data_IF_128341107428
#
_entry.id   IF_128341107428
#
_cell.length_a   1.000
_cell.length_b   1.000
_cell.length_c   1.000
_cell.angle_alpha   90.00
_cell.angle_beta   90.00
_cell.angle_gamma   90.00
#
_symmetry.space_group_name_H-M   'P 1'
#
loop_
_entity.id
_entity.type
_entity.pdbx_description
1 polymer ?
#
# COMPACT_ATOMS: atom_id res chain seq x y z
N UNK A 1 4.20 18.45 -22.14
CA UNK A 1 2.47 17.85 -22.15
C UNK A 1 2.47 16.58 -22.61
N UNK A 2 2.71 14.74 -21.49
CA UNK A 2 2.56 13.95 -22.18
C UNK A 2 1.06 13.27 -22.55
N UNK A 3 1.59 12.78 -23.49
CA UNK A 3 0.67 12.44 -24.80
C UNK A 3 -0.55 11.30 -23.82
N UNK A 4 -1.82 11.86 -24.09
CA UNK A 4 -2.97 11.24 -23.54
C UNK A 4 -3.01 9.73 -23.67
N UNK A 5 -2.11 8.69 -24.39
CA UNK A 5 -2.38 8.00 -25.43
C UNK A 5 -2.42 6.76 -24.95
N UNK A 6 -2.32 6.72 -23.26
CA UNK A 6 -2.61 4.86 -22.67
C UNK A 6 -3.06 5.29 -21.19
N UNK A 7 -4.04 5.97 -21.35
CA UNK A 7 -5.10 5.96 -20.52
C UNK A 7 -6.10 4.90 -20.96
N UNK A 8 -6.16 3.93 -20.03
CA UNK A 8 -6.76 3.32 -20.24
C UNK A 8 -8.43 3.46 -20.30
N UNK A 9 -9.26 3.05 -21.21
CA UNK A 9 -10.60 3.05 -21.11
C UNK A 9 -11.77 2.40 -20.21
N UNK A 10 -10.86 2.05 -19.12
CA UNK A 10 -11.63 1.38 -18.13
C UNK A 10 -10.38 1.71 -16.81
N UNK A 11 -10.90 2.29 -15.82
CA UNK A 11 -9.62 2.79 -14.33
C UNK A 11 -9.81 1.42 -13.84
N UNK A 12 -8.32 0.88 -13.84
CA UNK A 12 -8.15 -0.64 -13.38
C UNK A 12 -7.21 -0.25 -12.02
N UNK A 13 -8.17 -0.98 -10.52
CA UNK A 13 -7.26 -0.73 -9.08
C UNK A 13 -6.32 -1.47 -9.60
N UNK A 14 -5.23 -1.66 -9.04
CA UNK A 14 -3.97 -2.20 -8.37
C UNK A 14 -2.94 -2.29 -9.89
N UNK A 15 -2.27 -0.99 -9.85
CA UNK A 15 -1.42 -0.71 -10.27
C UNK A 15 0.29 -1.69 -9.63
N UNK A 16 -0.11 -2.28 -8.35
CA UNK A 16 1.09 -3.49 -7.97
C UNK A 16 0.82 -4.79 -8.38
N UNK A 17 -0.76 -4.91 -8.83
CA UNK A 17 -0.78 -6.43 -9.83
C UNK A 17 -0.01 -6.09 -11.40
N UNK A 18 -0.15 -5.07 -11.78
CA UNK A 18 0.83 -4.64 -13.24
C UNK A 18 2.52 -4.74 -12.76
N UNK A 19 2.70 -4.78 -11.83
CA UNK A 19 4.08 -4.58 -11.82
C UNK A 19 4.92 -5.98 -12.13
N UNK A 20 5.39 -6.13 -13.14
CA UNK A 20 6.74 -7.49 -13.14
C UNK A 20 7.55 -7.99 -11.54
N UNK A 21 6.34 -9.31 -11.21
CA UNK A 21 6.89 -9.53 -10.06
C UNK A 21 8.23 -10.05 -9.87
N UNK A 22 9.55 -9.72 -11.18
CA UNK A 22 10.65 -10.58 -10.98
C UNK A 22 11.41 -9.17 -10.11
N UNK A 23 10.66 -7.77 -10.48
CA UNK A 23 11.42 -6.82 -9.70
C UNK A 23 11.15 -6.93 -8.59
N UNK A 24 12.65 -6.25 -7.64
CA UNK A 24 12.61 -5.90 -6.54
C UNK A 24 11.58 -5.32 -5.87
N UNK A 25 11.39 -4.03 -6.55
CA UNK A 25 10.25 -3.61 -6.52
C UNK A 25 8.61 -3.81 -6.29
N UNK A 26 8.72 -4.86 -7.34
CA UNK A 26 7.06 -5.47 -6.81
C UNK A 26 7.11 -6.54 -5.83
N UNK A 27 7.87 -7.02 -5.32
CA UNK A 27 8.27 -7.56 -4.37
C UNK A 27 7.87 -6.78 -2.74
N UNK A 28 8.79 -6.08 -2.76
CA UNK A 28 8.61 -4.67 -1.79
C UNK A 28 7.29 -4.62 -1.36
N UNK A 29 6.98 -3.86 -2.37
CA UNK A 29 5.58 -3.14 -2.77
C UNK A 29 4.08 -4.32 -2.01
N UNK A 30 4.79 -5.51 -2.68
CA UNK A 30 3.23 -6.71 -2.36
C UNK A 30 3.20 -6.85 -0.75
N UNK A 31 4.99 -6.63 -0.38
CA UNK A 31 4.89 -7.13 0.87
C UNK A 31 4.61 -5.92 2.12
N UNK A 32 5.01 -5.11 1.41
CA UNK A 32 4.35 -3.69 2.47
C UNK A 32 2.62 -3.21 2.21
N UNK A 33 2.05 -4.23 0.79
CA UNK A 33 0.63 -4.36 1.07
C UNK A 33 0.33 -5.28 2.26
N UNK A 34 0.73 -6.12 1.80
CA UNK A 34 0.44 -7.01 3.06
C UNK A 34 0.57 -6.70 4.62
N UNK A 35 1.68 -5.84 4.71
CA UNK A 35 1.62 -5.33 6.66
C UNK A 35 0.56 -3.98 6.62
N UNK A 36 0.41 -3.26 5.89
CA UNK A 36 0.14 -2.15 5.95
C UNK A 36 -1.64 -2.74 5.68
N UNK A 37 -1.99 -3.53 4.95
CA UNK A 37 -3.38 -4.20 4.92
C UNK A 37 -3.38 -4.80 6.34
N UNK A 38 -2.46 -5.52 6.66
CA UNK A 38 -3.00 -6.89 8.07
C UNK A 38 -3.06 -5.97 9.35
N UNK A 39 -2.35 -4.23 9.47
CA UNK A 39 -1.94 -3.62 10.70
C UNK A 39 -3.24 -2.67 10.69
N UNK A 40 -4.40 -2.77 9.31
CA UNK A 40 -5.60 -2.71 9.31
C UNK A 40 -6.83 -3.58 9.44
N UNK A 41 -6.55 -3.97 9.57
CA UNK A 41 -7.58 -5.59 10.22
C UNK A 41 -7.66 -6.64 8.61
N UNK A 42 -7.12 -6.50 7.76
CA UNK A 42 -7.08 -7.50 6.84
C UNK A 42 -7.51 -6.77 5.25
N UNK A 43 -7.22 -6.66 4.34
CA UNK A 43 -7.46 -6.60 3.00
C UNK A 43 -8.82 -6.76 2.44
N UNK A 44 -9.55 -7.67 3.30
CA UNK A 44 -11.28 -8.29 2.79
C UNK A 44 -11.88 -7.31 4.11
N UNK A 45 -11.26 -6.36 4.90
CA UNK A 45 -11.95 -5.66 6.11
C UNK A 45 -11.49 -4.62 5.39
N UNK A 46 -11.00 -4.23 4.41
CA UNK A 46 -11.12 -2.96 4.04
C UNK A 46 -12.20 -2.48 3.00
N UNK A 47 -12.50 -1.41 2.85
CA UNK A 47 -13.23 -0.37 1.25
C UNK A 47 -12.18 -0.65 0.85
N UNK A 48 -12.64 -0.35 -0.91
CA UNK A 48 -12.35 -0.10 -1.84
C UNK A 48 -11.62 0.99 -1.54
N UNK A 49 -11.89 2.26 -1.32
CA UNK A 49 -11.64 3.46 -1.07
C UNK A 49 -10.37 3.45 0.04
N UNK A 50 -10.31 2.74 1.32
CA UNK A 50 -8.97 2.54 2.14
C UNK A 50 -7.48 1.74 1.67
N UNK A 51 -8.01 0.60 0.23
CA UNK A 51 -7.25 0.05 -0.43
C UNK A 51 -6.41 0.92 -1.64
N UNK A 52 -7.49 1.67 -1.95
CA UNK A 52 -6.76 2.41 -3.03
C UNK A 52 -5.92 3.75 -2.27
N UNK A 53 -5.79 4.40 -0.90
CA UNK A 53 -5.38 4.85 -0.16
C UNK A 53 -4.04 4.05 0.40
N UNK A 54 -4.01 3.20 0.22
CA UNK A 54 -2.63 1.93 0.77
C UNK A 54 -1.95 1.76 0.10
N UNK A 55 -2.54 1.88 -1.58
CA UNK A 55 -1.76 1.97 -2.63
C UNK A 55 -0.93 3.30 -3.14
N UNK A 56 -1.65 4.09 -2.77
CA UNK A 56 -1.04 5.25 -3.24
C UNK A 56 -0.09 5.69 -1.91
N UNK A 57 -0.31 5.27 -0.62
CA UNK A 57 0.54 5.71 0.57
C UNK A 57 1.90 5.10 0.13
N UNK A 58 1.96 3.57 -0.34
CA UNK A 58 3.00 2.96 -1.08
C UNK A 58 3.62 3.66 -1.94
N UNK A 59 3.49 3.96 -3.10
CA UNK A 59 4.19 4.79 -4.00
C UNK A 59 4.84 5.81 -3.39
N UNK A 60 3.90 6.48 -2.91
CA UNK A 60 4.53 7.60 -1.97
C UNK A 60 5.89 7.54 -1.06
N UNK A 61 5.43 6.78 -0.84
CA UNK A 61 7.07 6.39 0.56
C UNK A 61 7.89 5.80 -0.71
N UNK A 62 7.71 5.42 -1.41
CA UNK A 62 8.72 4.64 -2.45
C UNK A 62 9.55 5.77 -2.88
N UNK A 63 8.57 6.76 -3.65
CA UNK A 63 9.03 8.19 -4.25
C UNK A 63 9.90 8.60 -3.75
N UNK A 64 9.63 9.13 -1.95
CA UNK A 64 9.85 9.74 -1.34
C UNK A 64 11.30 9.33 -1.02
N UNK A 65 11.56 7.94 -0.76
CA UNK A 65 12.81 6.94 -0.77
C UNK A 65 13.80 7.03 -1.56
N UNK A 66 13.35 7.40 -2.70
CA UNK A 66 14.18 7.36 -4.04
C UNK A 66 14.72 8.90 -3.92
N UNK A 67 13.89 10.02 -3.98
CA UNK A 67 14.83 11.38 -3.17
C UNK A 67 15.12 11.18 -2.30
N UNK A 68 15.25 10.76 -0.96
CA UNK A 68 16.09 10.88 -0.05
C UNK A 68 17.33 10.16 -0.25
N UNK A 69 17.55 8.91 -1.16
CA UNK A 69 18.73 8.89 -1.79
C UNK A 69 19.56 9.40 -2.69
N UNK A 70 18.66 10.31 -3.81
CA UNK A 70 19.65 10.93 -4.54
C UNK A 70 20.11 12.03 -3.20
N UNK A 71 19.41 12.32 -2.36
CA UNK A 71 20.08 13.54 -1.63
C UNK A 71 21.47 13.19 -0.71
N UNK A 72 21.29 11.79 0.08
CA UNK A 72 22.23 11.73 0.32
C UNK A 72 23.36 10.91 -0.49
N UNK A 73 23.24 11.18 -1.55
CA UNK A 73 24.53 11.32 -2.72
C UNK A 73 25.06 12.63 -3.25
N UNK A 74 24.23 13.48 -2.41
CA UNK A 74 24.46 15.20 -2.95
C UNK A 74 24.14 15.45 -4.45
N UNK A 75 23.01 14.83 -4.59
CA UNK A 75 22.38 14.80 -6.41
C UNK A 75 21.42 15.65 -6.08
N UNK A 76 21.12 16.56 -6.71
CA UNK A 76 19.90 17.43 -7.29
C UNK A 76 18.67 16.21 -6.42
N UNK A 77 18.37 17.84 -5.37
CA UNK A 77 17.18 17.22 -4.26
C UNK A 77 16.19 18.67 -4.57
N UNK A 78 14.68 18.83 -4.93
CA UNK A 78 13.93 19.32 -4.92
C UNK A 78 13.25 19.13 -3.20
N UNK A 79 13.20 20.43 -2.23
CA UNK A 79 12.60 19.80 -1.17
C UNK A 79 11.25 20.62 -1.17
N UNK A 80 10.75 20.93 -1.98
CA UNK A 80 9.46 21.48 -2.10
C UNK A 80 8.53 20.77 -2.52
N UNK A 81 8.94 19.63 -3.64
CA UNK A 81 8.33 18.24 -3.77
C UNK A 81 8.32 17.41 -2.67
N UNK A 82 9.63 17.01 -2.42
CA UNK A 82 9.36 16.59 -1.23
C UNK A 82 8.88 16.77 0.21
N UNK A 83 8.22 17.86 0.51
CA UNK A 83 7.87 18.41 1.68
C UNK A 83 6.17 17.87 1.44
N UNK A 84 5.69 18.26 0.16
CA UNK A 84 4.49 18.37 -0.66
C UNK A 84 4.23 16.87 -0.87
N UNK A 85 4.96 15.83 -1.17
CA UNK A 85 5.03 13.98 -1.07
C UNK A 85 4.39 13.88 0.24
N UNK A 86 5.66 14.45 1.22
CA UNK A 86 5.40 13.92 2.84
C UNK A 86 4.61 13.75 3.49
N UNK A 87 4.11 15.42 3.41
CA UNK A 87 2.51 15.95 3.35
C UNK A 87 1.55 14.88 3.16
N UNK A 88 1.25 14.96 1.69
CA UNK A 88 0.37 13.83 1.22
C UNK A 88 0.28 12.50 1.36
N UNK A 89 1.18 11.56 2.14
CA UNK A 89 1.43 10.27 2.56
C UNK A 89 1.32 10.57 4.30
N UNK A 90 1.13 11.86 4.80
CA UNK A 90 0.80 12.12 6.34
C UNK A 90 -0.75 11.74 6.19
N UNK A 91 -1.25 12.91 5.37
CA UNK A 91 -2.69 12.83 5.10
C UNK A 91 -3.49 11.85 5.05
N UNK A 92 -2.46 10.71 3.80
CA UNK A 92 -3.36 9.64 3.75
C UNK A 92 -3.52 8.53 5.07
N UNK A 93 -1.76 8.71 5.56
CA UNK A 93 -1.88 7.22 6.45
C UNK A 93 -3.10 7.87 8.22
N UNK A 94 -3.19 9.28 8.41
CA UNK A 94 -4.14 9.60 9.13
C UNK A 94 -5.49 9.31 9.20
N UNK A 95 -5.74 9.18 7.68
CA UNK A 95 -7.07 8.80 7.14
C UNK A 95 -7.44 7.40 7.64
N UNK A 96 -6.60 6.44 7.19
CA UNK A 96 -6.45 4.78 6.95
C UNK A 96 -6.67 4.80 8.73
N UNK A 97 -5.89 5.64 9.40
CA UNK A 97 -5.58 5.79 10.92
C UNK A 97 -4.20 5.02 11.51
N UNK A 98 -3.88 5.31 12.18
CA UNK A 98 -2.29 4.96 12.70
C UNK A 98 -2.64 3.82 13.66
N UNK A 99 -3.59 3.47 14.12
CA UNK A 99 -3.91 2.19 15.34
C UNK A 99 -3.84 1.25 14.22
N UNK A 100 -3.31 -0.11 15.07
CA UNK A 100 -3.57 -1.13 14.70
C UNK A 100 -4.49 -1.84 14.78
N UNK A 101 -5.16 -2.46 13.83
CA UNK A 101 -6.92 -3.18 14.41
C UNK A 101 -6.46 -4.92 14.62
N UNK A 102 -6.62 -5.16 15.06
CA UNK A 102 -6.62 -6.88 15.36
C UNK A 102 -7.57 -7.06 14.56
N UNK A 103 -7.10 -8.39 13.16
CA UNK A 103 -7.82 -8.74 12.95
C UNK A 103 -8.81 -9.91 13.48
N UNK A 104 -10.05 -10.27 13.35
CA UNK A 104 -11.24 -11.31 14.05
C UNK A 104 -10.81 -12.68 13.83
N UNK A 105 -9.91 -13.07 14.43
CA UNK A 105 -8.87 -14.43 13.70
C UNK A 105 -10.19 -15.59 14.97
N UNK A 106 -11.17 -15.80 14.63
CA UNK A 106 -11.22 -17.44 15.35
C UNK A 106 -10.80 -18.14 16.33
N UNK A 107 -11.36 -18.29 17.52
CA UNK A 107 -10.99 -18.89 18.77
C UNK A 107 -10.61 -20.73 18.25
N UNK A 108 -10.32 -20.76 18.99
CA UNK A 108 -9.42 -22.53 18.64
C UNK A 108 -10.87 -23.26 18.88
N UNK A 109 -11.86 -22.95 19.62
CA UNK A 109 -12.48 -23.92 19.44
C UNK A 109 -13.57 -23.69 18.60
N UNK A 110 -13.71 -22.78 18.03
CA UNK A 110 -14.54 -22.23 16.64
C UNK A 110 -13.88 -23.10 16.19
N UNK A 111 -12.77 -22.98 15.65
CA UNK A 111 -12.23 -23.28 14.61
C UNK A 111 -11.94 -24.82 14.60
N UNK A 112 -12.11 -25.79 16.21
CA UNK A 112 -11.72 -26.66 15.90
C UNK A 112 -13.02 -27.58 15.76
N UNK A 113 -14.44 -26.59 16.04
CA UNK A 113 -15.97 -26.96 15.70
C UNK A 113 -16.43 -26.98 13.93
N UNK A 114 -15.71 -26.03 13.60
CA UNK A 114 -15.56 -25.97 11.80
C UNK A 114 -14.93 -27.01 10.99
N UNK A 115 -13.99 -27.51 11.61
CA UNK A 115 -13.22 -28.97 11.22
C UNK A 115 -13.64 -30.02 11.76
N UNK A 116 -13.97 -30.22 12.51
CA UNK A 116 -14.89 -31.19 13.31
C UNK A 116 -15.79 -31.76 12.77
N UNK A 117 -17.06 -31.17 12.42
CA UNK A 117 -17.94 -30.98 11.27
C UNK A 117 -17.58 -32.19 9.99
N UNK A 118 -16.64 -31.59 9.27
CA UNK A 118 -16.40 -32.79 8.34
C UNK A 118 -16.03 -33.84 8.20
N UNK A 119 -16.73 -35.22 8.63
CA UNK A 119 -16.30 -36.24 8.94
C UNK A 119 -17.99 -36.81 8.94
#
# INVERSE_FOLDING_TARGET
MAKLKDIPEKFAPGYMGDLDGRTGIAQMMRERYASMTSDLGGPENLSYAQRSLVERALWLEFWLQRQEVELAKGESFDVGKWVQAANGLQGILTKLGLERKAKDVPNLSDYLAQRGGKQ
#
